data_IF_594801394233
#
_entry.id   IF_594801394233
#
_cell.length_a   1.000
_cell.length_b   1.000
_cell.length_c   1.000
_cell.angle_alpha   90.00
_cell.angle_beta   90.00
_cell.angle_gamma   90.00
#
_symmetry.space_group_name_H-M   'P 1'
#
loop_
_entity.id
_entity.type
_entity.pdbx_description
1 polymer ?
#
# COMPACT_ATOMS: atom_id res chain seq x y z
N UNK A 1 -18.50 19.12 -8.56
CA UNK A 1 -17.21 18.68 -9.53
C UNK A 1 -16.67 17.88 -8.50
N UNK A 2 -16.56 17.26 -7.39
CA UNK A 2 -16.07 15.97 -6.23
C UNK A 2 -17.20 15.02 -6.42
N UNK A 3 -18.57 15.06 -6.76
CA UNK A 3 -19.64 14.11 -6.86
C UNK A 3 -18.99 13.15 -8.41
N UNK A 4 -18.64 13.32 -9.21
CA UNK A 4 -18.49 13.29 -10.27
C UNK A 4 -17.10 12.71 -10.59
N UNK A 5 -16.09 12.64 -9.91
CA UNK A 5 -14.58 12.00 -9.60
C UNK A 5 -14.68 10.93 -8.71
N UNK A 6 -15.51 11.16 -7.74
CA UNK A 6 -16.48 9.70 -6.58
C UNK A 6 -16.92 8.75 -7.76
N UNK A 7 -16.97 9.11 -8.63
CA UNK A 7 -18.22 8.15 -9.35
C UNK A 7 -17.51 7.44 -10.54
N UNK A 8 -16.63 8.14 -10.78
CA UNK A 8 -15.65 7.74 -11.74
C UNK A 8 -14.57 6.82 -11.72
N UNK A 9 -14.19 6.93 -10.02
CA UNK A 9 -13.25 5.68 -9.87
C UNK A 9 -14.05 4.37 -9.47
N UNK A 10 -15.28 4.52 -8.69
CA UNK A 10 -15.58 3.37 -8.66
C UNK A 10 -16.00 2.90 -9.63
N UNK A 11 -16.56 3.39 -10.76
CA UNK A 11 -16.55 2.88 -12.29
C UNK A 11 -15.64 1.98 -13.25
N UNK A 12 -14.27 2.55 -12.44
CA UNK A 12 -13.04 2.11 -13.47
C UNK A 12 -12.77 0.76 -12.77
N UNK A 13 -12.81 0.70 -11.53
CA UNK A 13 -12.55 -0.68 -10.58
C UNK A 13 -13.05 -1.57 -10.57
N UNK A 14 -15.33 -1.33 -11.14
CA UNK A 14 -15.86 -1.95 -11.42
C UNK A 14 -15.84 -2.70 -12.97
N UNK A 15 -15.46 -1.62 -13.66
CA UNK A 15 -14.69 -2.20 -14.95
C UNK A 15 -13.95 -2.90 -15.57
N UNK A 16 -13.07 -2.93 -14.93
CA UNK A 16 -11.69 -3.88 -15.00
C UNK A 16 -11.73 -5.21 -13.88
N UNK A 17 -12.84 -5.36 -13.01
CA UNK A 17 -13.73 -6.69 -12.49
C UNK A 17 -14.06 -7.76 -13.21
N UNK A 18 -15.18 -6.62 -14.04
CA UNK A 18 -15.54 -7.31 -15.33
C UNK A 18 -14.56 -7.69 -16.24
N UNK A 19 -13.85 -7.96 -16.82
CA UNK A 19 -13.10 -8.06 -17.79
C UNK A 19 -12.08 -9.41 -17.34
N UNK A 20 -12.17 -9.68 -15.87
CA UNK A 20 -11.67 -10.63 -15.47
C UNK A 20 -12.07 -11.57 -15.47
N UNK A 21 -13.39 -11.95 -15.57
CA UNK A 21 -14.00 -12.72 -14.88
C UNK A 21 -14.53 -13.83 -16.80
N UNK A 22 -14.02 -13.34 -17.41
CA UNK A 22 -14.05 -14.24 -19.12
C UNK A 22 -12.06 -14.70 -19.73
N UNK A 23 -11.20 -14.50 -18.24
CA UNK A 23 -9.79 -15.08 -18.36
C UNK A 23 -9.97 -15.77 -16.96
N UNK A 24 -9.49 -17.42 -17.34
CA UNK A 24 -9.26 -18.03 -16.48
C UNK A 24 -8.24 -17.11 -15.21
N UNK A 25 -8.41 -15.79 -14.60
CA UNK A 25 -7.76 -15.41 -13.77
C UNK A 25 -7.77 -15.89 -12.50
N UNK A 26 -6.87 -16.14 -11.30
CA UNK A 26 -6.77 -16.34 -10.12
C UNK A 26 -7.06 -14.89 -9.63
N UNK A 27 -8.43 -15.35 -8.76
CA UNK A 27 -8.32 -13.91 -7.89
C UNK A 27 -8.17 -14.05 -6.54
N UNK A 28 -7.61 -13.52 -5.77
CA UNK A 28 -6.92 -13.52 -4.40
C UNK A 28 -7.14 -12.50 -3.60
N UNK A 29 -7.46 -12.58 -2.08
CA UNK A 29 -7.57 -11.34 -1.19
C UNK A 29 -6.43 -12.16 -0.21
N UNK A 30 -5.62 -10.78 0.18
CA UNK A 30 -4.59 -10.94 1.08
C UNK A 30 -5.29 -10.14 2.37
N UNK A 31 -4.82 -10.62 3.52
CA UNK A 31 -4.63 -9.59 4.63
C UNK A 31 -3.89 -10.28 5.46
N UNK A 32 -3.11 -9.00 5.86
CA UNK A 32 -1.93 -8.76 6.55
C UNK A 32 -1.67 -7.53 7.74
N UNK A 33 -0.79 -7.64 8.30
CA UNK A 33 -0.23 -6.87 9.54
C UNK A 33 1.37 -6.42 9.52
N UNK A 34 1.94 -5.44 9.96
CA UNK A 34 3.25 -5.75 10.33
C UNK A 34 3.81 -4.30 10.70
N UNK A 35 4.98 -4.51 10.63
CA UNK A 35 5.78 -2.84 11.42
C UNK A 35 6.00 -1.94 10.03
N UNK A 36 6.13 -0.85 10.16
CA UNK A 36 6.55 0.56 9.61
C UNK A 36 7.61 0.93 9.92
N UNK A 37 8.86 1.39 9.45
CA UNK A 37 9.53 2.25 9.46
C UNK A 37 9.85 3.44 8.54
N UNK A 38 9.51 4.69 9.30
CA UNK A 38 10.43 5.35 8.67
C UNK A 38 10.93 6.01 8.07
N UNK A 39 11.36 6.77 7.34
CA UNK A 39 12.64 6.98 6.36
C UNK A 39 12.50 8.22 5.87
N UNK A 40 14.36 8.72 5.95
CA UNK A 40 14.64 10.34 5.62
C UNK A 40 13.67 11.15 6.29
N UNK A 41 13.12 12.56 5.98
CA UNK A 41 12.48 13.53 6.82
C UNK A 41 11.42 12.61 7.72
N UNK A 42 10.64 11.68 7.10
CA UNK A 42 9.63 11.59 8.21
C UNK A 42 10.15 10.89 9.44
N UNK A 43 11.59 10.06 9.01
CA UNK A 43 12.17 9.74 10.31
C UNK A 43 12.49 10.80 11.58
N UNK A 44 12.69 11.86 11.13
CA UNK A 44 12.83 13.04 12.01
C UNK A 44 11.36 13.45 12.82
N UNK A 45 10.42 13.01 12.81
CA UNK A 45 9.15 13.36 13.68
C UNK A 45 8.10 11.84 13.86
N UNK A 46 8.32 10.84 13.05
CA UNK A 46 7.73 10.07 13.15
C UNK A 46 9.03 8.67 13.52
N UNK A 47 8.54 8.00 14.67
CA UNK A 47 9.15 6.94 15.39
C UNK A 47 8.60 5.33 14.48
N UNK A 48 9.19 4.38 14.66
CA UNK A 48 8.42 2.96 14.14
C UNK A 48 6.97 2.62 14.49
N UNK A 49 6.44 2.29 13.78
CA UNK A 49 4.74 1.74 14.12
C UNK A 49 4.50 0.46 13.42
N UNK A 50 3.06 0.73 13.42
CA UNK A 50 2.17 -0.71 12.44
C UNK A 50 1.50 -0.22 11.96
N UNK A 51 1.45 -1.30 10.38
CA UNK A 51 0.30 -1.39 9.48
C UNK A 51 -0.22 -2.54 9.48
N UNK A 52 -1.76 -2.19 8.85
CA UNK A 52 -2.87 -3.22 8.62
C UNK A 52 -2.99 -2.99 7.06
N UNK A 53 -3.31 -4.06 6.15
CA UNK A 53 -3.85 -4.09 4.61
C UNK A 53 -4.35 -5.13 4.65
N UNK A 54 -5.06 -4.90 3.58
CA UNK A 54 -5.84 -5.98 2.77
C UNK A 54 -5.30 -5.63 1.18
N UNK A 55 -5.54 -6.34 0.57
CA UNK A 55 -5.18 -6.67 -1.10
C UNK A 55 -5.95 -7.80 -1.69
N UNK A 56 -6.07 -7.10 -3.00
CA UNK A 56 -7.05 -8.16 -3.82
C UNK A 56 -6.10 -8.26 -4.80
N UNK A 57 -5.55 -9.56 -5.43
CA UNK A 57 -4.70 -9.56 -6.10
C UNK A 57 -4.85 -10.43 -7.42
N UNK A 58 -4.95 -9.83 -8.98
CA UNK A 58 -5.65 -10.73 -10.18
C UNK A 58 -4.22 -11.26 -10.92
N UNK A 59 -3.84 -12.56 -10.77
CA UNK A 59 -3.05 -13.55 -11.23
C UNK A 59 -3.68 -13.95 -13.00
N UNK A 60 -3.55 -13.39 -13.96
CA UNK A 60 -4.09 -14.13 -15.19
C UNK A 60 -3.05 -15.62 -15.35
N UNK A 61 -3.98 -16.66 -15.95
CA UNK A 61 -3.39 -18.34 -15.58
C UNK A 61 -2.03 -18.72 -15.94
N UNK A 62 -1.52 -17.84 -17.70
CA UNK A 62 -0.35 -17.71 -18.93
C UNK A 62 0.23 -16.31 -18.25
N UNK A 63 0.16 -15.81 -17.39
CA UNK A 63 1.13 -14.59 -17.21
C UNK A 63 1.90 -14.93 -16.40
N UNK A 64 3.48 -14.10 -15.69
CA UNK A 64 3.85 -13.78 -14.63
C UNK A 64 3.55 -12.64 -14.04
N UNK A 65 2.65 -11.79 -15.21
CA UNK A 65 2.97 -10.58 -14.95
C UNK A 65 0.73 -10.67 -13.77
N UNK A 66 0.63 -10.02 -12.93
CA UNK A 66 -0.94 -9.45 -12.39
C UNK A 66 -1.04 -8.03 -12.02
N UNK A 67 -1.76 -7.83 -11.15
CA UNK A 67 -2.52 -6.78 -10.36
C UNK A 67 -2.78 -6.94 -9.05
N UNK A 68 -2.56 -5.96 -8.34
CA UNK A 68 -3.11 -5.99 -6.92
C UNK A 68 -3.41 -4.35 -6.62
N UNK A 69 -4.69 -4.26 -5.88
CA UNK A 69 -5.02 -3.08 -5.41
C UNK A 69 -5.19 -3.47 -3.65
N UNK A 70 -4.17 -2.52 -3.38
CA UNK A 70 -4.00 -2.61 -1.61
C UNK A 70 -5.14 -1.39 -1.19
N UNK A 71 -5.33 -1.50 0.50
CA UNK A 71 -6.15 -0.56 1.18
C UNK A 71 -4.95 -0.66 2.28
N UNK A 72 -4.82 0.16 2.89
CA UNK A 72 -3.71 -0.33 4.42
C UNK A 72 -4.23 0.95 5.41
N UNK A 73 -4.33 0.64 6.31
CA UNK A 73 -4.03 1.84 7.19
C UNK A 73 -3.18 1.39 8.52
N UNK A 74 -2.35 2.58 8.39
CA UNK A 74 -0.79 2.66 9.30
C UNK A 74 -0.78 3.97 10.39
N UNK A 75 -0.27 3.30 11.58
CA UNK A 75 -0.23 4.30 12.84
C UNK A 75 1.39 4.35 13.41
N UNK A 76 2.09 5.58 13.24
CA UNK A 76 3.58 5.71 13.17
C UNK A 76 2.99 6.67 14.84
N UNK A 77 4.29 6.10 15.64
CA UNK A 77 4.05 7.05 17.30
C UNK A 77 5.16 8.80 16.60
N UNK A 78 5.30 9.41 17.24
CA UNK A 78 6.03 10.60 17.96
C UNK A 78 7.38 10.38 17.78
N UNK A 79 8.17 11.02 17.55
CA UNK A 79 9.56 11.49 18.32
C UNK A 79 9.80 12.18 19.14
N UNK A 80 10.72 12.43 19.77
CA UNK A 80 11.01 13.25 20.84
C UNK A 80 9.81 13.30 22.02
N UNK A 81 9.84 11.98 22.50
CA UNK A 81 8.66 12.19 24.44
C UNK A 81 7.14 13.35 23.79
N UNK A 82 6.97 13.29 22.40
CA UNK A 82 6.07 14.06 22.07
C UNK A 82 4.90 12.73 21.95
N UNK A 83 3.69 13.38 23.61
CA UNK A 83 2.52 12.28 23.15
C UNK A 83 1.90 12.79 21.75
N UNK A 84 1.29 11.16 21.66
CA UNK A 84 0.24 11.62 20.18
C UNK A 84 0.81 10.46 19.40
N UNK A 85 0.22 10.62 17.96
CA UNK A 85 0.49 9.63 16.73
C UNK A 85 0.50 10.38 15.03
N UNK A 86 1.11 9.94 14.23
CA UNK A 86 0.55 10.29 13.36
C UNK A 86 -0.02 9.04 12.50
N UNK A 87 -1.07 8.90 11.75
CA UNK A 87 -2.10 8.01 10.85
C UNK A 87 -1.94 8.10 9.36
N UNK A 88 -1.50 7.12 8.84
CA UNK A 88 -1.95 7.10 7.05
C UNK A 88 -3.16 6.54 7.27
N UNK A 89 -3.98 6.30 5.86
CA UNK A 89 -4.69 5.69 5.35
C UNK A 89 -4.72 5.69 3.32
N UNK A 90 -4.32 4.92 3.17
CA UNK A 90 -4.11 4.75 1.76
C UNK A 90 -4.35 3.59 0.92
N UNK A 91 -4.62 3.81 -0.39
CA UNK A 91 -4.79 2.60 -1.34
C UNK A 91 -3.91 3.38 -2.11
N UNK A 92 -3.01 2.00 -3.07
CA UNK A 92 -1.67 1.27 -3.96
C UNK A 92 -2.54 0.54 -5.15
N UNK A 93 -2.18 0.75 -6.46
CA UNK A 93 -2.41 -0.07 -7.44
C UNK A 93 -1.33 -0.13 -8.52
N UNK A 94 -1.00 -1.55 -8.09
CA UNK A 94 0.39 -2.20 -8.39
C UNK A 94 0.19 -3.20 -9.77
N UNK A 95 1.20 -3.17 -10.75
CA UNK A 95 1.87 -4.19 -11.10
C UNK A 95 2.55 -5.27 -10.24
N UNK A 96 2.29 -6.42 -10.52
CA UNK A 96 3.33 -7.58 -9.68
C UNK A 96 3.55 -8.35 -10.93
N UNK A 97 5.15 -9.00 -10.61
CA UNK A 97 5.56 -9.89 -11.48
C UNK A 97 5.71 -11.02 -10.33
N UNK A 98 5.19 -11.80 -10.76
CA UNK A 98 5.37 -13.65 -10.05
C UNK A 98 6.50 -14.38 -10.65
N UNK A 99 7.78 -14.68 -10.10
CA UNK A 99 8.95 -15.66 -10.62
C UNK A 99 8.09 -17.03 -10.67
N UNK A 100 8.47 -17.33 -11.78
CA UNK A 100 7.94 -18.97 -12.05
C UNK A 100 8.83 -19.81 -11.19
N UNK A 101 8.28 -20.42 -9.84
CA UNK A 101 8.68 -21.56 -9.12
C UNK A 101 7.74 -22.46 -8.98
N UNK A 102 8.34 -23.79 -9.46
CA UNK A 102 7.77 -24.75 -8.72
C UNK A 102 7.50 -25.07 -7.21
N UNK A 103 8.61 -24.28 -6.85
CA UNK A 103 9.39 -24.30 -5.31
C UNK A 103 7.62 -24.11 -4.39
N UNK A 104 7.57 -24.35 -3.16
CA UNK A 104 6.58 -23.71 -2.74
C UNK A 104 6.47 -22.44 -2.03
N UNK A 105 8.02 -21.80 -1.82
CA UNK A 105 7.83 -20.39 -1.70
C UNK A 105 7.93 -19.75 -3.69
N UNK A 106 7.27 -18.92 -3.74
CA UNK A 106 7.29 -18.25 -4.93
C UNK A 106 7.17 -16.69 -4.70
N UNK A 107 8.57 -16.14 -4.86
CA UNK A 107 9.08 -14.44 -5.20
C UNK A 107 7.98 -13.93 -6.24
N UNK A 108 7.94 -12.53 -5.56
CA UNK A 108 7.39 -11.79 -6.84
C UNK A 108 8.43 -10.22 -6.18
N UNK A 109 8.00 -9.38 -7.16
CA UNK A 109 8.07 -7.78 -7.52
C UNK A 109 6.87 -7.47 -7.51
N UNK A 110 6.96 -6.18 -6.75
CA UNK A 110 5.54 -5.20 -7.49
C UNK A 110 5.91 -3.60 -7.05
N UNK A 111 5.18 -3.02 -8.10
CA UNK A 111 5.81 -1.64 -8.22
C UNK A 111 4.35 -1.17 -8.60
N UNK A 112 4.33 -0.03 -8.03
CA UNK A 112 2.49 1.00 -8.93
C UNK A 112 2.89 2.50 -8.04
N UNK A 113 2.06 3.22 -7.97
CA UNK A 113 0.95 4.40 -7.36
C UNK A 113 0.18 3.90 -6.51
N UNK A 114 0.08 5.36 -5.46
CA UNK A 114 -1.14 5.14 -4.55
C UNK A 114 -1.59 6.59 -4.28
N UNK A 115 -2.56 6.76 -3.46
CA UNK A 115 -2.96 7.84 -2.68
C UNK A 115 -2.86 8.10 -0.91
N UNK A 116 -2.32 8.78 -0.36
CA UNK A 116 -2.31 8.54 1.19
C UNK A 116 -2.88 9.58 1.62
N UNK A 117 -3.72 10.15 2.74
CA UNK A 117 -4.22 10.57 3.27
C UNK A 117 -4.06 9.96 5.13
N UNK A 118 -2.83 11.24 5.30
CA UNK A 118 -2.04 11.69 6.17
C UNK A 118 -2.87 12.18 7.37
N UNK A 119 -2.62 12.10 8.25
CA UNK A 119 -3.08 13.00 9.50
C UNK A 119 -2.49 12.72 11.13
N UNK A 120 -1.91 13.95 11.98
CA UNK A 120 -1.10 13.90 13.07
C UNK A 120 -2.14 14.04 13.81
N UNK A 121 -1.87 13.79 15.02
CA UNK A 121 -2.49 13.81 16.69
C UNK A 121 -1.96 14.47 17.71
N UNK A 122 -1.32 15.19 18.24
CA UNK A 122 -1.02 15.64 19.44
C UNK A 122 -1.71 15.70 20.59
N UNK A 123 -1.44 14.83 21.67
CA UNK A 123 -2.49 14.65 22.78
C UNK A 123 -2.21 16.27 23.73
N UNK A 124 -3.67 16.55 23.91
CA UNK A 124 -3.53 18.05 24.26
C UNK A 124 -3.73 19.01 23.32
N UNK A 125 -3.30 19.15 22.36
CA UNK A 125 -3.37 20.31 21.47
C UNK A 125 -4.18 20.12 20.34
N UNK A 126 -4.95 18.72 19.73
CA UNK A 126 -5.03 18.72 18.76
C UNK A 126 -4.98 17.75 17.84
N UNK A 127 -5.28 18.04 16.31
CA UNK A 127 -4.80 17.13 15.30
C UNK A 127 -5.32 18.57 14.38
N UNK A 128 -4.08 17.96 12.97
CA UNK A 128 -3.93 18.60 11.67
C UNK A 128 -5.12 18.02 11.22
N UNK A 129 -5.12 19.14 9.97
CA UNK A 129 -5.76 18.63 8.93
C UNK A 129 -5.40 17.25 8.61
N UNK A 130 -6.47 16.84 7.81
CA UNK A 130 -6.33 15.22 7.21
C UNK A 130 -5.62 15.60 5.38
N UNK A 131 -4.54 15.55 5.00
CA UNK A 131 -3.99 15.69 3.98
C UNK A 131 -4.03 14.65 3.18
N UNK A 132 -3.99 14.74 1.81
CA UNK A 132 -4.26 13.94 0.71
C UNK A 132 -2.93 14.02 -0.21
N UNK A 133 -2.25 13.02 -0.33
CA UNK A 133 -1.10 13.10 -1.00
C UNK A 133 -0.80 11.75 -2.21
N UNK A 134 -0.18 12.53 -3.53
CA UNK A 134 -0.05 10.56 -4.39
C UNK A 134 1.38 10.61 -4.50
N UNK A 135 1.40 8.87 -4.05
CA UNK A 135 2.99 8.95 -4.53
C UNK A 135 3.15 7.55 -5.15
N UNK A 136 4.56 6.93 -5.06
CA UNK A 136 4.93 5.13 -5.88
C UNK A 136 5.20 4.52 -4.40
N UNK A 137 5.04 3.35 -4.96
CA UNK A 137 6.05 2.40 -4.56
C UNK A 137 6.50 1.32 -5.23
N UNK A 138 7.54 0.37 -4.40
CA UNK A 138 7.66 -0.81 -5.49
C UNK A 138 8.26 -1.98 -4.02
N UNK A 139 8.46 -3.01 -4.45
CA UNK A 139 8.63 -4.15 -3.30
C UNK A 139 8.90 -5.71 -4.16
N UNK A 140 9.37 -5.81 -3.05
CA UNK A 140 9.45 -7.27 -2.97
C UNK A 140 8.77 -8.49 -1.91
N UNK A 141 8.43 -9.38 -2.24
CA UNK A 141 7.90 -10.16 -1.54
C UNK A 141 7.84 -11.83 -1.70
N UNK A 142 7.47 -12.58 -1.00
CA UNK A 142 6.90 -14.41 -1.45
C UNK A 142 5.71 -14.39 -1.12
N UNK A 143 5.36 -15.52 -1.72
CA UNK A 143 4.00 -16.34 -1.34
C UNK A 143 4.65 -18.12 -1.10
N UNK A 144 4.21 -18.26 0.42
CA UNK A 144 4.27 -19.99 0.49
C UNK A 144 2.80 -20.26 0.58
N UNK A 145 2.25 -21.43 -0.06
CA UNK A 145 1.82 -22.34 -0.40
C UNK A 145 1.20 -23.29 0.55
N UNK A 146 0.25 -23.27 0.97
CA UNK A 146 -0.09 -23.50 2.09
C UNK A 146 -2.08 -24.39 1.89
N UNK A 147 -1.65 -25.38 1.29
CA UNK A 147 -2.66 -26.07 0.74
C UNK A 147 -3.84 -24.63 -0.21
N UNK A 148 -4.99 -24.44 0.85
CA UNK A 148 -6.06 -23.77 -0.16
C UNK A 148 -5.54 -22.31 -0.15
N UNK A 149 -4.97 -21.60 0.92
CA UNK A 149 -4.26 -20.47 1.44
C UNK A 149 -2.93 -20.39 1.08
N UNK A 150 -1.78 -18.90 1.07
CA UNK A 150 -0.78 -18.80 1.21
C UNK A 150 -0.64 -18.01 2.32
N UNK A 151 0.84 -18.43 3.46
CA UNK A 151 0.98 -17.42 3.69
C UNK A 151 1.82 -16.08 2.86
N UNK A 152 2.41 -15.14 3.08
CA UNK A 152 3.01 -14.24 2.28
C UNK A 152 3.95 -13.03 3.39
N UNK A 153 4.66 -12.67 2.78
CA UNK A 153 5.81 -11.72 3.48
C UNK A 153 5.93 -10.76 2.70
N UNK A 154 5.74 -9.34 2.87
CA UNK A 154 6.22 -8.14 1.52
C UNK A 154 6.57 -7.27 2.67
N UNK A 155 7.83 -6.22 1.56
CA UNK A 155 8.45 -5.77 1.91
C UNK A 155 8.52 -3.74 0.70
N UNK A 156 8.16 -3.25 1.17
CA UNK A 156 7.62 -2.21 -0.17
C UNK A 156 8.63 -0.88 0.28
N UNK A 157 9.03 0.10 -0.18
CA UNK A 157 9.55 1.04 0.16
C UNK A 157 8.21 2.25 -0.70
N UNK A 158 7.33 3.21 -0.15
CA UNK A 158 6.97 4.11 -0.25
C UNK A 158 7.52 5.74 -0.74
N UNK A 159 7.11 6.06 -1.50
CA UNK A 159 7.66 7.85 -1.94
C UNK A 159 6.46 8.53 -2.15
N UNK A 160 6.16 9.17 -0.90
CA UNK A 160 4.73 10.24 -1.11
C UNK A 160 5.33 11.45 -1.16
N UNK A 161 5.29 12.11 -2.00
CA UNK A 161 4.73 13.21 -3.06
C UNK A 161 4.32 14.08 -2.24
N UNK A 162 5.06 15.68 -1.25
CA UNK A 162 3.93 16.57 -1.07
C UNK A 162 3.85 17.63 -2.01
N UNK A 163 2.65 17.55 -2.28
CA UNK A 163 2.30 18.78 -3.11
C UNK A 163 2.71 20.12 -2.91
N UNK A 164 4.17 20.53 -3.31
CA UNK A 164 4.57 21.78 -3.64
C UNK A 164 3.86 22.50 -4.54
N UNK A 165 3.10 23.60 -3.85
CA UNK A 165 2.88 24.72 -4.60
C UNK A 165 3.40 25.87 -3.58
N UNK A 166 4.40 26.29 -3.46
CA UNK A 166 4.98 27.00 -3.40
C UNK A 166 5.95 27.59 -4.05
N UNK A 167 6.38 28.10 -4.85
CA UNK A 167 6.86 28.96 -5.78
C UNK A 167 8.65 29.40 -5.40
N UNK A 168 8.81 29.90 -4.09
CA UNK A 168 9.82 30.06 -3.78
C UNK A 168 10.85 29.28 -2.81
N UNK A 169 10.33 28.17 -2.54
CA UNK A 169 11.03 27.19 -2.25
C UNK A 169 11.13 25.89 -2.85
N UNK A 170 12.11 25.56 -3.77
CA UNK A 170 12.21 24.71 -4.29
C UNK A 170 12.85 22.84 -3.86
N UNK A 171 12.34 22.94 -2.57
CA UNK A 171 12.71 21.35 -1.74
C UNK A 171 11.28 20.36 -1.91
N UNK A 172 10.93 19.67 -2.76
CA UNK A 172 10.71 18.80 -2.74
C UNK A 172 10.65 17.77 -1.79
N UNK A 173 10.20 18.34 -0.52
CA UNK A 173 10.33 17.08 0.53
C UNK A 173 9.54 15.85 0.34
N UNK A 174 9.62 14.61 -0.27
CA UNK A 174 9.31 13.33 -0.57
C UNK A 174 9.44 12.73 0.72
N UNK A 175 8.61 12.82 1.67
CA UNK A 175 8.00 11.30 2.46
C UNK A 175 8.57 9.76 2.48
N UNK A 176 9.55 9.14 3.07
CA UNK A 176 9.30 8.04 2.60
C UNK A 176 8.96 6.80 4.04
N UNK A 177 8.82 5.68 3.59
CA UNK A 177 8.31 5.02 4.87
C UNK A 177 8.58 3.58 4.06
N UNK A 178 8.74 2.27 4.69
CA UNK A 178 9.32 1.10 4.66
C UNK A 178 8.23 0.07 5.50
N UNK A 179 7.07 -0.17 5.35
CA UNK A 179 6.18 -1.30 5.58
C UNK A 179 7.02 -2.53 5.29
N UNK A 180 6.72 -3.69 6.46
CA UNK A 180 7.28 -5.00 6.24
C UNK A 180 5.77 -5.54 7.04
N UNK A 181 5.45 -6.37 5.90
CA UNK A 181 4.12 -7.23 6.41
C UNK A 181 4.27 -8.26 6.10
N UNK A 182 3.39 -9.49 6.96
CA UNK A 182 3.00 -10.28 6.72
C UNK A 182 1.82 -11.06 7.35
N UNK A 183 1.03 -12.01 5.93
CA UNK A 183 -0.21 -12.27 6.29
C UNK A 183 -0.84 -13.39 5.39
N UNK A 184 -2.10 -13.60 5.33
CA UNK A 184 -2.47 -14.93 4.68
C UNK A 184 -2.99 -14.33 3.48
N UNK A 185 -3.21 -15.10 2.40
CA UNK A 185 -3.70 -15.22 0.78
C UNK A 185 -4.73 -16.20 0.69
N UNK A 186 -6.02 -16.07 0.61
CA UNK A 186 -7.08 -17.05 0.10
C UNK A 186 -7.42 -16.67 -2.03
N UNK A 187 -7.13 -17.70 -2.37
CA UNK A 187 -7.66 -17.54 -3.64
C UNK A 187 -9.24 -17.62 -3.54
N UNK A 188 -9.95 -16.68 -3.96
CA UNK A 188 -11.28 -15.98 -4.45
C UNK A 188 -11.28 -16.91 -5.93
N UNK A 189 -13.05 -18.24 -5.53
CA UNK A 189 -13.14 -19.10 -6.55
C UNK A 189 -14.63 -18.66 -6.89
#
# INVERSE_FOLDING_TARGET
MQTLMRGAAIGLALALGAQVAQAQAGLSLGLGAGAVVPTGSMADVNSTGWTGQAALRVKPAVSPLGFQVDAFYTRLGLENDLDGHSRMIGGTANAVFAFPSAAVARPYLLGGVGVYNAKTTLDGFGSTDAETKFGANAGAGFDLKLGSASLYAEGRFHAIFKAAVDVETLEETTAYMVPITVGLRWALR
#
